data_IF_456005304096
#
_entry.id   IF_456005304096
#
_cell.length_a   1.000
_cell.length_b   1.000
_cell.length_c   1.000
_cell.angle_alpha   90.00
_cell.angle_beta   90.00
_cell.angle_gamma   90.00
#
_symmetry.space_group_name_H-M   'P 1'
#
loop_
_entity.id
_entity.type
_entity.pdbx_description
1 polymer ?
#
# COMPACT_ATOMS: atom_id res chain seq x y z
N UNK A 1 5.99 7.81 -3.18
CA UNK A 1 7.24 6.84 -2.85
C UNK A 1 7.10 7.36 -1.05
N UNK A 2 7.18 8.57 -0.91
CA UNK A 2 7.54 9.36 0.69
C UNK A 2 6.49 8.53 1.34
N UNK A 3 5.45 8.05 1.51
CA UNK A 3 4.15 8.04 2.56
C UNK A 3 4.44 6.30 2.48
N UNK A 4 4.81 5.69 1.87
CA UNK A 4 5.17 3.83 1.59
C UNK A 4 6.89 3.88 2.84
N UNK A 5 7.78 4.65 2.81
CA UNK A 5 9.08 4.73 3.35
C UNK A 5 8.71 5.01 5.00
N UNK A 6 7.83 6.21 5.36
CA UNK A 6 7.45 6.43 6.26
C UNK A 6 7.04 5.25 7.22
N UNK A 7 5.83 4.40 6.50
CA UNK A 7 5.11 3.44 7.06
C UNK A 7 6.25 2.18 7.23
N UNK A 8 7.43 1.87 6.50
CA UNK A 8 8.56 1.16 6.62
C UNK A 8 9.10 1.03 7.38
N UNK A 9 9.52 2.63 7.74
CA UNK A 9 10.07 2.81 8.90
C UNK A 9 9.73 3.03 10.05
N UNK A 10 8.37 3.57 10.13
CA UNK A 10 7.82 3.42 11.85
C UNK A 10 7.31 1.24 12.11
N UNK A 11 7.25 0.72 11.06
CA UNK A 11 6.94 -0.45 11.28
C UNK A 11 8.52 -1.01 11.77
N UNK A 12 9.61 -0.56 11.31
CA UNK A 12 11.46 -1.63 11.72
C UNK A 12 11.31 -0.71 13.09
N UNK A 13 10.93 -0.04 13.69
CA UNK A 13 10.72 0.58 14.91
C UNK A 13 10.08 0.00 16.29
N UNK A 14 8.93 -0.62 15.65
CA UNK A 14 8.29 -1.23 17.01
C UNK A 14 9.35 -2.54 16.76
N UNK A 15 9.55 -3.32 18.17
CA UNK A 15 9.44 -4.74 18.26
C UNK A 15 8.61 -5.68 17.98
N UNK A 16 9.28 -6.28 17.27
CA UNK A 16 8.04 -7.45 16.51
C UNK A 16 9.26 -8.89 17.22
N UNK A 17 8.30 -9.64 17.65
CA UNK A 17 8.89 -11.00 17.76
C UNK A 17 8.54 -11.84 16.77
N UNK A 18 9.46 -12.08 15.52
CA UNK A 18 9.49 -12.99 14.49
C UNK A 18 10.43 -12.62 13.87
N UNK A 19 9.88 -13.03 12.49
CA UNK A 19 10.54 -12.93 11.04
C UNK A 19 9.58 -11.53 10.14
N UNK A 20 10.26 -10.38 10.36
CA UNK A 20 9.69 -9.21 8.90
C UNK A 20 9.15 -9.79 7.52
N UNK A 21 8.74 -10.00 7.24
CA UNK A 21 8.24 -9.98 5.85
C UNK A 21 7.89 -8.64 4.79
N UNK A 22 8.17 -8.45 3.95
CA UNK A 22 8.48 -7.02 3.70
C UNK A 22 8.01 -7.04 2.20
N UNK A 23 6.31 -6.75 1.48
CA UNK A 23 6.15 -6.86 0.08
C UNK A 23 5.43 -5.27 -0.27
N UNK A 24 6.22 -4.94 -1.52
CA UNK A 24 6.39 -3.29 -2.04
C UNK A 24 5.77 -3.43 -3.24
N UNK A 25 4.44 -2.97 -2.93
CA UNK A 25 3.61 -2.97 -4.58
C UNK A 25 3.75 -1.53 -4.83
N UNK A 26 4.41 -1.59 -6.24
CA UNK A 26 4.59 -0.15 -7.02
C UNK A 26 3.67 -0.37 -8.48
N UNK A 27 3.10 0.87 -8.98
CA UNK A 27 2.24 0.98 -9.87
C UNK A 27 2.47 2.45 -10.76
N UNK A 28 3.15 2.12 -11.64
CA UNK A 28 3.34 3.11 -13.24
C UNK A 28 3.35 2.39 -14.79
N UNK A 29 3.63 3.53 -15.33
CA UNK A 29 3.80 2.65 -16.91
C UNK A 29 5.10 2.55 -16.86
N UNK A 30 4.82 1.20 -17.94
CA UNK A 30 6.15 0.87 -18.72
C UNK A 30 5.91 0.56 -19.56
N UNK A 31 7.99 0.41 -19.73
CA UNK A 31 8.01 0.32 -21.49
C UNK A 31 7.83 -1.34 -21.93
N UNK A 32 7.13 -1.51 -23.07
CA UNK A 32 7.04 -3.00 -22.78
C UNK A 32 8.07 -4.17 -22.65
N UNK A 33 9.18 -3.54 -22.78
CA UNK A 33 10.38 -4.76 -22.55
C UNK A 33 10.90 -4.83 -21.13
N UNK A 34 9.62 -4.06 -20.28
CA UNK A 34 9.77 -4.43 -19.07
C UNK A 34 8.99 -5.36 -18.16
N UNK A 35 7.74 -5.61 -19.24
CA UNK A 35 6.57 -6.53 -18.68
C UNK A 35 7.21 -7.85 -19.10
N UNK A 36 6.09 -8.56 -17.49
CA UNK A 36 6.90 -10.00 -17.20
C UNK A 36 8.40 -10.35 -16.87
N UNK A 37 8.93 -9.29 -16.63
CA UNK A 37 10.23 -9.58 -15.70
C UNK A 37 9.93 -9.73 -14.63
N UNK A 38 11.06 -10.34 -14.02
CA UNK A 38 11.39 -10.83 -12.47
C UNK A 38 13.24 -10.43 -12.38
N UNK A 39 12.97 -10.06 -11.00
CA UNK A 39 14.17 -10.04 -10.85
C UNK A 39 14.75 -9.49 -9.21
N UNK A 40 15.91 -9.07 -8.75
CA UNK A 40 16.04 -7.77 -7.84
C UNK A 40 16.11 -7.09 -8.11
N UNK A 41 15.00 -5.52 -7.62
CA UNK A 41 15.58 -4.45 -6.67
C UNK A 41 16.16 -3.95 -5.09
N UNK A 42 16.70 -2.83 -5.11
CA UNK A 42 17.35 -2.71 -4.13
C UNK A 42 16.28 -1.46 -3.94
N UNK A 43 15.91 -1.39 -2.47
CA UNK A 43 14.83 -0.14 -2.35
C UNK A 43 15.07 -0.20 -0.30
N UNK A 44 15.15 1.37 -0.39
CA UNK A 44 15.06 1.03 1.29
C UNK A 44 15.85 0.66 2.05
N UNK A 45 17.31 0.18 1.80
CA UNK A 45 17.83 -0.86 2.34
C UNK A 45 18.27 -1.84 2.16
N UNK A 46 16.89 -2.88 1.64
CA UNK A 46 16.77 -4.04 1.21
C UNK A 46 17.00 -4.62 -0.03
N UNK A 47 16.89 -5.78 -0.41
CA UNK A 47 17.18 -6.58 -1.77
C UNK A 47 15.84 -7.14 -1.54
N UNK A 48 14.92 -6.62 -2.69
CA UNK A 48 13.49 -7.07 -3.06
C UNK A 48 13.81 -7.95 -4.46
N UNK A 49 13.40 -9.22 -4.53
CA UNK A 49 12.32 -10.22 -5.54
C UNK A 49 11.12 -9.24 -5.77
N UNK A 50 11.49 -9.00 -7.08
CA UNK A 50 10.24 -8.29 -7.88
C UNK A 50 10.01 -8.95 -8.92
N UNK A 51 8.53 -8.78 -9.45
CA UNK A 51 7.77 -9.23 -10.49
C UNK A 51 7.27 -8.05 -11.53
N UNK A 52 7.07 -7.52 -12.53
CA UNK A 52 6.15 -6.38 -13.56
C UNK A 52 5.33 -7.59 -14.19
N UNK A 53 4.23 -6.90 -14.07
CA UNK A 53 2.86 -7.39 -14.69
C UNK A 53 2.43 -6.03 -15.42
N UNK A 54 2.05 -5.93 -16.68
CA UNK A 54 1.30 -4.64 -17.05
C UNK A 54 0.01 -5.13 -17.56
N UNK A 55 -0.53 -3.85 -18.06
CA UNK A 55 -1.45 -4.11 -19.10
C UNK A 55 -1.52 -2.86 -20.05
N UNK A 56 -2.80 -2.81 -21.07
CA UNK A 56 -2.57 -1.81 -22.06
C UNK A 56 -3.70 -1.52 -22.25
N UNK A 57 -4.62 -0.76 -20.81
CA UNK A 57 -5.73 0.28 -20.82
C UNK A 57 -5.35 1.33 -19.90
N UNK A 58 -6.12 2.57 -20.28
CA UNK A 58 -6.07 3.59 -19.50
C UNK A 58 -6.31 3.01 -17.50
N UNK A 59 -5.39 3.51 -16.97
CA UNK A 59 -5.61 3.18 -15.57
C UNK A 59 -5.83 1.81 -15.30
N UNK A 60 -5.68 0.75 -15.68
CA UNK A 60 -5.72 -0.92 -15.75
C UNK A 60 -4.98 -1.23 -14.13
N UNK A 61 -3.85 -0.71 -13.94
CA UNK A 61 -3.38 -1.19 -12.78
C UNK A 61 -3.99 -0.40 -11.50
N UNK A 62 -4.82 0.34 -10.84
CA UNK A 62 -6.02 0.64 -10.38
C UNK A 62 -5.40 0.07 -8.61
N UNK A 63 -5.23 0.64 -8.33
CA UNK A 63 -5.29 -0.19 -6.50
C UNK A 63 -6.69 -0.71 -6.09
N UNK A 64 -6.69 -2.32 -5.63
CA UNK A 64 -8.08 -2.67 -5.25
C UNK A 64 -8.55 -1.67 -4.31
N UNK A 65 -9.88 -1.08 -4.26
CA UNK A 65 -10.65 -0.50 -3.58
C UNK A 65 -10.29 -0.83 -1.76
N UNK A 66 -10.29 0.27 -1.37
CA UNK A 66 -10.46 0.72 0.26
C UNK A 66 -11.44 0.65 0.30
N UNK A 67 -12.87 0.31 0.13
CA UNK A 67 -13.99 0.60 0.09
C UNK A 67 -14.29 -0.29 1.72
N UNK A 68 -13.55 -1.14 2.29
CA UNK A 68 -14.69 -2.25 3.07
C UNK A 68 -14.45 -1.39 4.82
N UNK A 69 -12.93 -0.46 5.03
CA UNK A 69 -12.40 -0.34 6.34
C UNK A 69 -13.01 1.09 6.56
N UNK A 70 -13.37 2.02 6.09
CA UNK A 70 -13.45 3.02 5.73
C UNK A 70 -14.76 3.73 6.43
N UNK A 71 -16.25 2.90 5.36
CA UNK A 71 -17.29 3.10 6.16
C UNK A 71 -18.01 3.37 7.29
N UNK A 72 -17.56 1.85 8.14
CA UNK A 72 -17.51 1.69 9.30
C UNK A 72 -17.11 2.99 10.37
N UNK A 73 -15.63 3.42 10.06
CA UNK A 73 -15.30 4.54 10.98
C UNK A 73 -16.31 5.57 11.12
N UNK A 74 -16.46 5.95 9.84
CA UNK A 74 -16.89 7.17 9.41
C UNK A 74 -18.53 6.92 10.00
N UNK A 75 -19.14 6.48 9.66
CA UNK A 75 -20.53 6.29 10.27
C UNK A 75 -20.59 6.18 11.89
N UNK A 76 -19.51 5.92 12.52
CA UNK A 76 -19.44 5.67 14.44
C UNK A 76 -19.00 6.94 14.73
N UNK A 77 -18.05 8.07 13.49
CA UNK A 77 -17.63 9.04 14.01
C UNK A 77 -19.02 10.08 13.74
N UNK A 78 -20.06 9.81 12.81
CA UNK A 78 -20.89 10.69 12.41
C UNK A 78 -22.19 10.39 13.29
N UNK A 79 -22.20 9.28 13.80
CA UNK A 79 -23.16 8.50 14.98
C UNK A 79 -22.90 9.53 16.68
N UNK A 80 -21.32 9.56 16.91
CA UNK A 80 -20.93 9.89 18.01
C UNK A 80 -21.20 11.70 18.01
N UNK A 81 -20.58 12.43 17.06
CA UNK A 81 -20.93 13.69 16.58
C UNK A 81 -22.49 14.28 16.97
N UNK A 82 -23.57 13.25 16.62
CA UNK A 82 -24.60 13.54 16.76
C UNK A 82 -25.17 13.02 18.27
N UNK A 83 -24.73 12.37 19.04
CA UNK A 83 -25.46 12.22 20.02
C UNK A 83 -25.30 13.39 20.91
N UNK A 84 -23.81 13.87 20.55
CA UNK A 84 -23.12 15.22 21.58
C UNK A 84 -24.20 16.45 20.87
N UNK A 85 -24.95 16.69 19.88
CA UNK A 85 -25.30 17.68 19.59
C UNK A 85 -26.77 17.47 19.97
N UNK A 86 -27.20 16.10 20.40
CA UNK A 86 -28.78 16.02 20.91
C UNK A 86 -28.67 16.04 22.51
N UNK A 87 -27.95 16.18 23.25
CA UNK A 87 -27.40 15.97 25.03
C UNK A 87 -27.49 17.60 25.03
#
# INVERSE_FOLDING_TARGET
MSHLQLVMLLLCSLPLAGSLQVSMYEKSCAVPSQCGVSGQKYASGLYFNYTNVCCDTDLCNAAGSVTAVGRGRVALWLLAALVLLLA
#
